data_IF_768862466085
#
_entry.id   IF_768862466085
#
_cell.length_a   1.000
_cell.length_b   1.000
_cell.length_c   1.000
_cell.angle_alpha   90.00
_cell.angle_beta   90.00
_cell.angle_gamma   90.00
#
_symmetry.space_group_name_H-M   'P 1'
#
loop_
_entity.id
_entity.type
_entity.pdbx_description
1 polymer ?
#
# COMPACT_ATOMS: atom_id res chain seq x y z
N UNK A 1 22.67 15.00 -24.80
CA UNK A 1 22.02 13.72 -25.18
C UNK A 1 23.18 13.13 -23.90
N UNK A 2 24.29 13.44 -23.82
CA UNK A 2 25.39 12.31 -23.05
C UNK A 2 24.64 12.74 -21.70
N UNK A 3 24.64 14.19 -21.19
CA UNK A 3 24.54 13.79 -19.85
C UNK A 3 23.04 13.45 -19.38
N UNK A 4 22.11 13.80 -20.12
CA UNK A 4 20.56 13.11 -20.06
C UNK A 4 20.66 11.34 -19.75
N UNK A 5 21.47 11.07 -20.08
CA UNK A 5 21.56 9.66 -20.53
C UNK A 5 22.18 9.06 -18.70
N UNK A 6 23.55 9.81 -18.67
CA UNK A 6 24.00 10.15 -17.15
C UNK A 6 23.18 9.82 -16.45
N UNK A 7 22.26 10.89 -16.33
CA UNK A 7 21.43 10.98 -14.84
C UNK A 7 20.45 10.33 -14.75
N UNK A 8 19.70 9.65 -16.17
CA UNK A 8 18.78 8.74 -16.23
C UNK A 8 19.60 7.19 -15.62
N UNK A 9 20.72 6.55 -15.43
CA UNK A 9 21.59 5.55 -15.43
C UNK A 9 21.37 5.69 -13.80
N UNK A 10 22.68 6.60 -13.38
CA UNK A 10 22.63 7.17 -12.08
C UNK A 10 21.23 6.96 -11.17
N UNK A 11 20.39 7.91 -11.62
CA UNK A 11 18.60 7.50 -10.93
C UNK A 11 18.43 6.40 -11.00
N UNK A 12 18.56 5.52 -12.20
CA UNK A 12 18.09 3.98 -12.23
C UNK A 12 18.87 2.96 -10.82
N UNK A 13 20.57 3.71 -11.05
CA UNK A 13 21.31 2.35 -10.53
C UNK A 13 21.12 3.01 -8.35
N UNK A 14 20.47 4.29 -8.08
CA UNK A 14 20.39 4.89 -6.74
C UNK A 14 19.12 4.63 -6.36
N UNK A 15 18.37 3.49 -7.21
CA UNK A 15 16.58 3.50 -6.83
C UNK A 15 16.70 1.57 -6.66
N UNK A 16 17.44 1.41 -7.33
CA UNK A 16 17.71 -0.04 -7.38
C UNK A 16 18.47 -0.43 -5.85
N UNK A 17 19.54 0.40 -5.79
CA UNK A 17 20.28 0.02 -4.37
C UNK A 17 19.21 0.16 -2.93
N UNK A 18 18.47 1.57 -3.49
CA UNK A 18 17.83 1.82 -2.28
C UNK A 18 16.44 0.74 -1.70
N UNK A 19 16.00 -0.22 -2.83
CA UNK A 19 15.12 -1.10 -2.98
C UNK A 19 15.89 -2.28 -2.17
N UNK A 20 16.94 -2.70 -2.53
CA UNK A 20 17.84 -3.43 -2.14
C UNK A 20 18.37 -3.41 -0.73
N UNK A 21 18.60 -1.93 -0.18
CA UNK A 21 18.91 -1.73 0.58
C UNK A 21 17.93 -2.13 2.29
N UNK A 22 16.41 -1.41 1.63
CA UNK A 22 15.50 -1.88 2.12
C UNK A 22 14.86 -3.49 2.37
N UNK A 23 15.48 -3.66 1.46
CA UNK A 23 14.65 -5.18 1.66
C UNK A 23 15.72 -6.15 2.50
N UNK A 24 17.17 -6.06 2.65
CA UNK A 24 17.88 -6.42 3.32
C UNK A 24 17.87 -6.24 5.11
N UNK A 25 17.31 -4.72 5.33
CA UNK A 25 17.77 -3.96 6.58
C UNK A 25 16.51 -5.18 7.62
N UNK A 26 14.97 -5.76 7.25
CA UNK A 26 14.68 -6.35 8.25
C UNK A 26 15.26 -7.95 8.11
N UNK A 27 15.86 -8.53 7.13
CA UNK A 27 16.44 -9.42 7.13
C UNK A 27 17.35 -9.62 8.27
N UNK A 28 18.39 -8.69 7.83
CA UNK A 28 19.64 -8.42 9.30
C UNK A 28 19.04 -8.14 10.30
N UNK A 29 18.18 -7.07 10.39
CA UNK A 29 17.45 -7.42 11.95
C UNK A 29 17.00 -8.66 12.68
N UNK A 30 16.37 -9.51 11.95
CA UNK A 30 15.95 -10.88 12.27
C UNK A 30 17.13 -11.87 12.79
N UNK A 31 17.81 -12.12 11.61
CA UNK A 31 19.24 -12.55 11.89
C UNK A 31 20.19 -12.03 13.24
N UNK A 32 20.50 -11.08 13.31
CA UNK A 32 21.35 -10.71 14.56
C UNK A 32 20.37 -10.73 15.52
N UNK A 33 19.57 -10.88 16.03
CA UNK A 33 17.85 -11.07 17.28
C UNK A 33 17.97 -12.53 17.26
N UNK A 34 17.72 -13.59 15.96
CA UNK A 34 17.63 -14.42 15.83
C UNK A 34 18.67 -15.85 16.94
N UNK A 35 19.98 -15.18 17.26
CA UNK A 35 20.01 -16.95 18.67
C UNK A 35 20.25 -15.83 20.08
N UNK A 36 19.61 -14.60 20.15
CA UNK A 36 19.48 -14.13 21.59
C UNK A 36 17.55 -14.48 22.01
N UNK A 37 17.27 -15.42 21.02
CA UNK A 37 15.63 -15.04 21.44
C UNK A 37 15.35 -16.74 21.61
N UNK A 38 14.30 -17.06 22.61
CA UNK A 38 14.03 -18.11 23.22
C UNK A 38 13.55 -18.75 21.94
N UNK A 39 13.38 -20.05 21.91
CA UNK A 39 12.29 -21.05 20.94
C UNK A 39 11.29 -21.16 20.55
N UNK A 40 10.37 -20.27 21.82
CA UNK A 40 9.30 -20.39 21.99
C UNK A 40 8.73 -18.42 22.11
N UNK A 41 8.12 -17.51 21.19
CA UNK A 41 8.08 -16.13 21.49
C UNK A 41 6.91 -15.86 21.35
N UNK A 42 6.00 -14.72 21.46
CA UNK A 42 5.13 -14.21 21.15
C UNK A 42 4.78 -14.01 19.72
N UNK A 43 3.87 -14.35 18.95
CA UNK A 43 3.92 -14.40 17.34
C UNK A 43 2.48 -13.14 16.82
N UNK A 44 1.37 -13.42 17.60
CA UNK A 44 0.28 -12.92 17.71
C UNK A 44 -0.03 -11.86 19.04
N UNK A 45 -0.65 -10.77 18.91
CA UNK A 45 -1.22 -9.72 20.08
C UNK A 45 -2.43 -9.84 19.48
N UNK A 46 -3.58 -10.14 20.51
CA UNK A 46 -5.05 -10.03 20.76
C UNK A 46 -5.67 -8.46 20.56
N UNK A 47 -6.85 -8.16 20.29
CA UNK A 47 -7.34 -7.12 20.64
C UNK A 47 -7.40 -6.43 21.85
N UNK A 48 -7.09 -7.30 23.13
CA UNK A 48 -6.20 -6.47 23.99
C UNK A 48 -5.15 -5.53 24.40
N UNK A 49 -4.43 -5.97 23.71
CA UNK A 49 -2.58 -5.41 23.14
C UNK A 49 -1.96 -6.62 23.99
N UNK A 50 -1.75 -7.83 24.37
CA UNK A 50 -1.55 -8.91 24.86
C UNK A 50 -1.38 -9.88 24.11
N UNK A 51 -0.47 -10.74 24.34
CA UNK A 51 0.08 -12.16 23.33
C UNK A 51 -1.12 -12.59 23.76
N UNK A 52 -1.61 -13.18 22.77
CA UNK A 52 -2.69 -14.55 22.29
C UNK A 52 -2.47 -15.75 21.78
N UNK A 53 -1.06 -15.74 21.18
CA UNK A 53 -0.15 -16.97 20.38
C UNK A 53 1.31 -16.50 20.51
N UNK A 54 1.61 -17.62 20.59
CA UNK A 54 3.17 -18.58 20.38
C UNK A 54 3.61 -19.34 19.70
N UNK A 55 4.67 -18.92 19.13
CA UNK A 55 5.18 -19.69 18.03
C UNK A 55 6.64 -19.98 18.04
N UNK A 56 7.12 -20.18 17.19
CA UNK A 56 8.46 -20.51 17.13
C UNK A 56 9.49 -19.23 17.16
N UNK A 57 10.32 -19.32 16.79
CA UNK A 57 11.61 -17.78 16.90
C UNK A 57 11.51 -17.63 15.06
N UNK A 58 11.74 -18.43 14.79
CA UNK A 58 11.52 -18.83 13.20
C UNK A 58 10.30 -18.13 12.17
N UNK A 59 9.42 -18.29 13.36
CA UNK A 59 8.58 -17.30 12.16
C UNK A 59 8.67 -15.72 12.04
N UNK A 60 9.80 -15.31 12.91
CA UNK A 60 10.27 -13.60 12.29
C UNK A 60 10.67 -13.50 10.83
N UNK A 61 10.94 -14.38 10.00
CA UNK A 61 11.62 -14.36 9.03
C UNK A 61 10.79 -14.63 8.03
N UNK A 62 8.96 -14.54 8.45
CA UNK A 62 8.39 -14.43 7.12
C UNK A 62 8.31 -13.04 7.47
N UNK A 63 7.59 -12.30 7.64
CA UNK A 63 7.89 -10.63 7.15
C UNK A 63 8.72 -10.25 6.35
N UNK A 64 10.29 -10.15 7.00
CA UNK A 64 11.09 -10.80 5.97
C UNK A 64 11.35 -11.00 4.65
N UNK A 65 10.99 -11.86 4.52
CA UNK A 65 10.79 -12.77 3.14
C UNK A 65 9.36 -12.31 2.56
N UNK A 66 8.38 -11.93 3.00
CA UNK A 66 7.65 -10.92 2.25
C UNK A 66 8.14 -9.75 2.02
N UNK A 67 8.63 -8.66 2.70
CA UNK A 67 9.77 -7.98 2.33
C UNK A 67 10.60 -8.23 0.88
N UNK A 68 11.52 -9.36 1.04
CA UNK A 68 12.50 -9.30 0.21
C UNK A 68 11.35 -9.85 -1.58
N UNK A 69 10.48 -10.91 -0.99
CA UNK A 69 9.64 -11.28 -2.55
C UNK A 69 8.77 -9.24 -2.87
N UNK A 70 8.47 -8.87 -2.41
CA UNK A 70 8.02 -7.22 -2.97
C UNK A 70 9.26 -6.73 -3.19
N UNK A 71 10.34 -6.94 -2.65
CA UNK A 71 11.19 -5.86 -3.31
C UNK A 71 11.98 -6.24 -4.62
N UNK A 72 12.08 -7.93 -4.69
CA UNK A 72 12.17 -8.31 -5.96
C UNK A 72 11.59 -8.30 -7.15
N UNK A 73 10.16 -8.09 -6.71
CA UNK A 73 9.07 -7.59 -7.58
C UNK A 73 9.40 -6.18 -8.27
N UNK A 74 9.94 -5.43 -7.29
CA UNK A 74 9.65 -4.15 -7.82
C UNK A 74 11.34 -4.13 -8.79
N UNK A 75 12.56 -4.97 -8.67
CA UNK A 75 13.69 -5.15 -9.27
C UNK A 75 13.35 -5.95 -10.82
N UNK A 76 12.37 -6.84 -10.66
CA UNK A 76 12.23 -7.74 -11.91
C UNK A 76 11.50 -6.89 -12.62
N UNK A 77 10.66 -6.11 -12.73
CA UNK A 77 9.84 -4.94 -13.69
C UNK A 77 11.28 -4.45 -14.55
N UNK A 78 11.65 -4.10 -15.22
CA UNK A 78 12.19 -3.09 -15.80
C UNK A 78 11.90 -1.40 -15.31
N UNK A 79 12.49 -0.94 -14.01
CA UNK A 79 12.49 -0.27 -13.29
C UNK A 79 12.47 1.18 -14.21
N UNK A 80 13.29 0.90 -15.06
CA UNK A 80 13.28 1.98 -15.99
C UNK A 80 11.87 2.85 -16.48
N UNK A 81 11.13 1.42 -16.76
CA UNK A 81 9.67 1.34 -17.94
C UNK A 81 8.25 1.95 -16.47
N UNK A 82 8.95 1.58 -15.65
CA UNK A 82 7.30 1.67 -14.79
C UNK A 82 7.23 3.23 -14.33
N UNK A 83 6.00 3.50 -14.84
CA UNK A 83 5.26 4.98 -13.87
C UNK A 83 5.83 5.08 -13.09
N UNK A 84 6.48 6.28 -12.35
CA UNK A 84 7.16 7.13 -11.28
C UNK A 84 6.41 7.00 -9.45
N UNK A 85 4.89 6.64 -10.06
CA UNK A 85 4.04 6.32 -8.90
C UNK A 85 4.00 5.15 -8.65
N UNK A 86 4.13 4.13 -9.52
CA UNK A 86 4.05 2.47 -9.25
C UNK A 86 5.59 2.21 -8.21
N UNK A 87 6.80 3.13 -8.85
CA UNK A 87 8.08 2.67 -7.96
C UNK A 87 7.62 3.95 -6.42
N UNK A 88 7.60 5.05 -6.72
CA UNK A 88 7.18 5.25 -5.23
C UNK A 88 6.54 4.69 -4.28
N UNK A 89 5.45 4.24 -4.75
CA UNK A 89 4.76 3.24 -3.74
C UNK A 89 4.74 2.23 -3.47
N UNK A 90 5.52 1.49 -4.46
CA UNK A 90 6.66 0.54 -3.81
C UNK A 90 7.76 0.44 -3.16
N UNK A 91 8.11 1.37 -2.99
CA UNK A 91 9.12 1.75 -1.77
C UNK A 91 8.51 2.55 -0.79
N UNK A 92 7.42 3.01 -0.50
CA UNK A 92 6.96 3.09 0.56
C UNK A 92 6.49 1.85 1.13
N UNK A 93 6.14 1.39 0.34
CA UNK A 93 5.36 -0.41 1.19
C UNK A 93 7.20 -0.74 1.53
N UNK A 94 7.77 -0.72 1.00
CA UNK A 94 9.00 -1.18 1.80
C UNK A 94 9.81 -0.52 3.24
N UNK A 95 9.27 1.19 2.84
CA UNK A 95 9.39 1.91 4.09
C UNK A 95 8.96 1.41 4.99
N UNK A 96 7.38 0.85 5.00
CA UNK A 96 6.66 0.90 5.83
C UNK A 96 7.20 -0.79 7.09
N UNK A 97 7.00 -1.39 5.68
CA UNK A 97 7.82 -3.18 6.27
C UNK A 97 8.85 -2.56 7.51
N UNK A 98 9.88 -1.52 6.79
CA UNK A 98 10.88 -1.38 7.86
C UNK A 98 11.05 -0.54 9.04
N UNK A 99 9.55 -0.01 8.93
CA UNK A 99 9.28 0.43 10.40
C UNK A 99 8.67 -0.17 11.34
N UNK A 100 7.67 -1.34 10.60
CA UNK A 100 6.55 -2.32 11.35
C UNK A 100 7.88 -2.93 11.87
N UNK A 101 8.53 -3.60 11.36
CA UNK A 101 9.63 -4.69 11.33
C UNK A 101 9.98 -4.89 13.02
N UNK A 102 10.87 -3.20 13.30
CA UNK A 102 11.51 -3.18 14.41
C UNK A 102 10.77 -3.03 15.67
N UNK A 103 9.43 -2.40 15.21
CA UNK A 103 8.61 -2.48 16.33
C UNK A 103 8.30 -4.14 16.97
N UNK A 104 7.88 -4.81 15.90
CA UNK A 104 7.28 -6.41 16.19
C UNK A 104 8.56 -7.08 16.97
N UNK A 105 9.74 -6.55 16.47
CA UNK A 105 10.84 -7.20 16.84
C UNK A 105 11.14 -6.96 18.35
N UNK A 106 10.91 -5.33 19.07
CA UNK A 106 10.73 -5.18 20.24
C UNK A 106 9.73 -5.34 21.06
N UNK A 107 8.25 -6.04 20.15
CA UNK A 107 7.34 -6.54 21.03
C UNK A 107 7.67 -8.02 21.71
N UNK A 108 8.24 -8.43 20.69
CA UNK A 108 8.71 -10.03 20.53
C UNK A 108 9.83 -10.31 22.03
N UNK A 109 10.50 -9.55 22.13
CA UNK A 109 11.71 -9.38 22.99
C UNK A 109 10.83 -9.15 24.18
N UNK A 110 10.15 -7.86 24.39
CA UNK A 110 9.40 -7.39 25.27
C UNK A 110 7.92 -7.73 25.65
N UNK A 111 7.57 -8.83 26.02
CA UNK A 111 6.00 -9.52 25.44
C UNK A 111 5.27 -8.86 26.80
N UNK A 112 5.98 -8.52 27.95
CA UNK A 112 4.77 -8.04 29.37
C UNK A 112 4.77 -6.80 28.67
N UNK A 113 5.40 -5.80 27.58
CA UNK A 113 4.58 -4.70 27.59
C UNK A 113 2.71 -5.18 26.39
N UNK A 114 2.26 -4.12 26.27
CA UNK A 114 0.74 -4.11 26.32
C UNK A 114 0.96 -3.28 24.95
N UNK A 115 0.67 -3.82 23.48
CA UNK A 115 1.16 -3.15 22.24
C UNK A 115 0.16 -2.01 22.56
N UNK A 116 -0.80 -1.92 22.55
CA UNK A 116 -1.52 -0.06 22.67
C UNK A 116 -0.89 0.81 23.82
N UNK A 117 0.07 0.70 24.62
CA UNK A 117 0.63 1.63 25.18
C UNK A 117 2.01 1.90 23.65
N UNK A 118 1.87 1.24 23.31
CA UNK A 118 3.23 1.45 21.63
C UNK A 118 2.35 1.95 21.17
N UNK A 119 1.07 2.29 21.14
CA UNK A 119 0.21 3.39 19.94
C UNK A 119 0.46 2.23 17.97
N UNK A 120 0.53 1.40 18.99
CA UNK A 120 0.79 0.31 17.34
C UNK A 120 -0.36 0.59 16.22
N UNK A 121 -1.51 -0.01 16.54
CA UNK A 121 -2.53 0.30 15.65
C UNK A 121 -2.40 1.92 14.73
N UNK A 122 -2.03 2.61 15.62
CA UNK A 122 -1.96 4.26 15.29
C UNK A 122 -0.74 4.39 14.49
N UNK A 123 0.24 3.51 14.19
CA UNK A 123 1.40 4.01 13.60
C UNK A 123 1.06 2.97 12.50
N UNK A 124 0.48 1.66 12.43
CA UNK A 124 -0.15 1.16 11.08
C UNK A 124 -1.04 1.69 10.45
N UNK A 125 -1.72 2.44 11.43
CA UNK A 125 -2.89 3.23 10.67
C UNK A 125 -2.38 4.07 9.80
N UNK A 126 -1.62 5.13 10.09
CA UNK A 126 -1.15 6.52 9.41
C UNK A 126 -0.42 5.94 8.54
N UNK A 127 0.47 4.86 8.79
CA UNK A 127 1.39 4.17 7.79
C UNK A 127 0.75 4.05 6.05
N UNK A 128 -0.48 3.12 6.52
CA UNK A 128 -1.49 2.48 5.66
C UNK A 128 -2.38 3.65 5.03
N UNK A 129 -2.78 5.19 5.66
CA UNK A 129 -2.93 5.96 5.15
C UNK A 129 -2.00 6.64 4.43
N UNK A 130 -0.72 6.52 4.68
CA UNK A 130 0.06 7.59 3.72
C UNK A 130 -0.11 6.79 2.07
N UNK A 131 0.82 5.57 2.17
CA UNK A 131 0.00 4.52 1.16
C UNK A 131 -1.34 4.92 0.54
N UNK A 132 -2.40 4.94 0.48
CA UNK A 132 -3.51 5.44 0.52
C UNK A 132 -3.73 6.65 -0.29
N UNK A 133 -3.09 7.42 0.28
CA UNK A 133 -3.24 8.87 -0.05
C UNK A 133 -2.07 8.91 -1.71
N UNK A 134 -0.98 8.15 -1.52
CA UNK A 134 0.25 8.40 -2.58
C UNK A 134 -0.51 7.05 -3.98
N UNK A 135 -1.18 6.32 -3.45
CA UNK A 135 -1.85 5.63 -4.41
C UNK A 135 -3.13 6.29 -5.12
N UNK A 136 -3.75 7.25 -4.26
CA UNK A 136 -5.18 8.34 -4.92
C UNK A 136 -3.99 9.38 -5.83
N UNK A 137 -2.86 9.48 -5.31
CA UNK A 137 -2.45 10.88 -6.21
C UNK A 137 -1.81 10.47 -7.87
N UNK A 138 -1.70 8.72 -7.71
CA UNK A 138 -1.21 8.12 -9.13
C UNK A 138 -2.64 7.31 -10.17
N UNK A 139 -3.27 7.32 -9.19
CA UNK A 139 -4.71 6.60 -9.81
C UNK A 139 -5.03 7.32 -11.01
N UNK A 140 -5.38 8.90 -11.41
CA UNK A 140 -5.52 9.47 -12.62
C UNK A 140 -4.58 9.96 -13.51
N UNK A 141 -3.49 9.19 -13.13
CA UNK A 141 -2.27 8.90 -14.66
C UNK A 141 -2.12 7.69 -14.62
N UNK A 142 -3.37 6.74 -14.70
CA UNK A 142 -3.03 5.68 -15.20
C UNK A 142 -3.86 5.39 -16.40
N UNK A 143 -3.33 5.75 -17.36
CA UNK A 143 -3.77 5.50 -18.46
C UNK A 143 -4.18 4.42 -19.14
N UNK A 144 -5.41 4.92 -20.46
CA UNK A 144 -6.29 3.07 -20.85
C UNK A 144 -5.30 2.32 -21.35
N UNK A 145 -4.35 2.53 -22.27
CA UNK A 145 -3.24 1.03 -22.20
C UNK A 145 -2.67 0.52 -21.41
N UNK A 146 -2.83 0.88 -20.13
CA UNK A 146 -2.55 0.10 -18.88
C UNK A 146 -3.74 -1.23 -18.62
N UNK A 147 -4.20 -0.33 -18.79
CA UNK A 147 -5.74 -1.51 -18.29
C UNK A 147 -5.79 -2.68 -18.30
N UNK A 148 -5.35 -3.61 -19.30
CA UNK A 148 -5.00 -4.58 -19.82
C UNK A 148 -3.70 -5.25 -19.76
N UNK A 149 -2.63 -4.82 -20.41
CA UNK A 149 -1.14 -5.00 -20.16
C UNK A 149 -0.66 -5.33 -18.89
N UNK A 150 -1.05 -3.96 -18.10
CA UNK A 150 -0.42 -3.96 -17.19
C UNK A 150 -1.58 -4.05 -15.82
N UNK A 151 -2.66 -4.52 -15.73
CA UNK A 151 -3.75 -4.22 -14.55
C UNK A 151 -3.74 -3.41 -13.39
N UNK A 152 -3.31 -1.94 -13.87
CA UNK A 152 -2.97 -1.02 -13.01
C UNK A 152 -4.53 -0.27 -12.80
N UNK A 153 -4.83 0.49 -11.77
CA UNK A 153 -6.01 1.44 -12.10
C UNK A 153 -7.36 0.78 -11.22
N UNK A 154 -8.30 1.78 -11.16
CA UNK A 154 -9.70 0.92 -10.37
C UNK A 154 -10.41 0.23 -11.52
N UNK A 155 -10.52 -1.09 -11.54
CA UNK A 155 -11.20 -1.87 -12.52
C UNK A 155 -12.47 -2.06 -12.81
N UNK A 156 -13.29 -1.75 -12.72
CA UNK A 156 -14.70 -1.70 -12.93
C UNK A 156 -15.14 -2.33 -13.82
N UNK A 157 -16.20 -3.28 -14.32
CA UNK A 157 -16.72 -3.80 -15.58
C UNK A 157 -17.07 -2.57 -16.89
N UNK A 158 -17.89 -1.58 -15.99
CA UNK A 158 -17.70 -0.43 -16.62
C UNK A 158 -17.10 0.55 -16.99
N UNK A 159 -15.90 0.99 -16.23
CA UNK A 159 -14.26 1.48 -16.78
C UNK A 159 -13.49 1.18 -17.41
N UNK A 160 -14.12 -0.97 -17.87
CA UNK A 160 -13.05 -1.04 -18.70
C UNK A 160 -13.66 -1.31 -20.04
N UNK A 161 -15.39 -1.17 -20.19
CA UNK A 161 -16.12 -0.79 -21.58
C UNK A 161 -15.48 0.06 -22.29
N UNK A 162 -14.57 1.33 -21.48
CA UNK A 162 -14.94 2.96 -22.74
C UNK A 162 -13.73 3.67 -21.74
N UNK A 163 -12.97 4.38 -22.79
CA UNK A 163 -12.11 5.02 -22.56
C UNK A 163 -12.58 6.01 -21.34
N UNK A 164 -13.38 7.01 -21.71
CA UNK A 164 -13.83 8.19 -21.12
C UNK A 164 -14.79 7.57 -19.62
N UNK A 165 -14.88 6.39 -19.52
CA UNK A 165 -15.65 6.07 -18.39
C UNK A 165 -14.49 5.73 -17.92
N UNK A 166 -13.33 5.03 -17.90
CA UNK A 166 -12.06 5.03 -17.53
C UNK A 166 -11.62 6.08 -17.02
N UNK A 167 -11.38 7.43 -17.77
CA UNK A 167 -10.29 8.06 -16.86
C UNK A 167 -11.36 9.18 -15.97
N UNK A 168 -12.52 8.94 -15.98
CA UNK A 168 -13.55 9.73 -15.57
C UNK A 168 -13.47 8.80 -14.02
N UNK A 169 -13.62 7.62 -13.83
CA UNK A 169 -13.63 6.59 -13.04
C UNK A 169 -11.86 6.63 -12.45
N UNK A 170 -11.21 6.92 -13.13
CA UNK A 170 -9.76 7.20 -12.16
C UNK A 170 -9.59 8.33 -11.45
N UNK A 171 -10.15 9.33 -12.12
CA UNK A 171 -9.96 10.79 -11.31
C UNK A 171 -10.27 10.79 -10.18
N UNK A 172 -11.97 10.37 -10.01
CA UNK A 172 -12.97 10.17 -8.92
C UNK A 172 -12.36 9.19 -8.22
N UNK A 173 -11.72 7.94 -8.17
CA UNK A 173 -10.97 6.72 -7.65
C UNK A 173 -10.06 7.60 -6.74
N UNK A 174 -9.10 8.31 -7.37
CA UNK A 174 -7.86 9.33 -7.04
C UNK A 174 -8.31 9.77 -6.04
N UNK A 175 -9.40 11.35 -6.43
CA UNK A 175 -9.69 11.89 -4.86
C UNK A 175 -10.45 11.63 -3.92
N UNK A 176 -11.35 10.42 -4.04
CA UNK A 176 -11.91 9.61 -3.23
C UNK A 176 -10.52 8.53 -1.86
N UNK A 177 -9.73 8.33 -2.58
CA UNK A 177 -8.65 7.70 -1.78
C UNK A 177 -7.63 8.66 -1.40
N UNK A 178 -7.71 10.20 -1.16
CA UNK A 178 -6.68 10.93 -0.83
C UNK A 178 -7.53 11.29 0.09
N UNK A 179 -8.85 11.17 -0.13
CA UNK A 179 -10.01 11.62 1.21
C UNK A 179 -10.03 10.53 1.93
N UNK A 180 -9.83 9.17 1.53
CA UNK A 180 -9.83 7.83 2.75
C UNK A 180 -8.70 8.48 3.55
N UNK A 181 -7.26 8.37 2.98
CA UNK A 181 -6.23 8.44 3.59
C UNK A 181 -5.74 9.56 4.32
N UNK A 182 -6.60 10.89 4.10
CA UNK A 182 -6.63 11.95 5.09
C UNK A 182 -7.34 11.83 5.95
N UNK A 183 -8.42 11.01 5.99
CA UNK A 183 -9.29 10.63 7.24
C UNK A 183 -8.76 9.64 8.03
N UNK A 184 -7.88 8.98 7.23
CA UNK A 184 -6.91 7.95 8.34
C UNK A 184 -5.91 8.78 9.15
N UNK A 185 -5.34 9.36 8.42
CA UNK A 185 -4.08 10.12 9.51
C UNK A 185 -4.63 10.76 10.07
N UNK A 186 -5.67 11.62 10.15
CA UNK A 186 -6.35 12.61 11.44
C UNK A 186 -7.11 11.48 12.50
N UNK A 187 -7.74 10.47 11.74
CA UNK A 187 -7.99 9.27 12.86
C UNK A 187 -7.06 8.56 13.46
N UNK A 188 -5.81 8.22 13.19
CA UNK A 188 -4.55 7.55 13.60
C UNK A 188 -3.81 8.86 14.52
N UNK A 189 -3.84 10.51 14.53
CA UNK A 189 -4.04 11.33 15.55
C UNK A 189 -4.75 11.37 16.89
N UNK A 190 -6.07 11.27 16.60
CA UNK A 190 -7.01 11.63 17.83
C UNK A 190 -8.16 10.41 18.34
N UNK A 191 -7.93 9.47 17.64
CA UNK A 191 -8.66 8.22 18.08
C UNK A 191 -7.63 7.29 18.66
N UNK A 192 -7.97 6.42 19.53
CA UNK A 192 -7.54 5.30 20.13
C UNK A 192 -6.88 4.04 18.77
N UNK A 193 -6.72 3.27 18.90
CA UNK A 193 -5.70 1.87 17.97
C UNK A 193 -6.67 1.47 17.29
N UNK A 194 -7.92 0.71 17.70
CA UNK A 194 -8.90 0.03 17.49
C UNK A 194 -10.05 0.57 16.32
N UNK A 195 -9.82 1.93 16.80
CA UNK A 195 -11.20 3.20 16.46
C UNK A 195 -10.44 3.59 15.11
N UNK A 196 -9.10 3.78 15.08
CA UNK A 196 -8.41 4.57 14.03
C UNK A 196 -8.84 3.84 12.69
N UNK A 197 -8.32 2.25 13.26
CA UNK A 197 -8.20 0.89 12.14
C UNK A 197 -9.37 0.98 11.31
N UNK A 198 -10.65 0.76 12.70
CA UNK A 198 -12.34 0.74 12.21
C UNK A 198 -12.11 1.24 11.00
N UNK A 199 -12.23 3.05 11.16
CA UNK A 199 -11.91 4.29 10.42
C UNK A 199 -11.65 4.11 9.25
N UNK A 200 -10.19 3.66 9.18
CA UNK A 200 -9.91 3.29 8.06
C UNK A 200 -10.43 2.23 6.93
N UNK A 201 -10.78 1.33 7.66
CA UNK A 201 -11.44 -0.16 6.55
C UNK A 201 -12.43 0.51 6.21
N UNK A 202 -13.89 1.31 7.09
CA UNK A 202 -14.65 1.82 6.59
C UNK A 202 -14.66 2.72 5.73
N UNK A 203 -13.75 3.60 5.50
CA UNK A 203 -13.56 4.71 4.84
C UNK A 203 -13.27 3.51 3.23
N UNK A 204 -12.39 2.93 3.62
CA UNK A 204 -12.50 2.19 2.30
C UNK A 204 -13.10 1.29 1.45
N UNK A 205 -14.19 0.72 2.20
CA UNK A 205 -15.35 -0.07 1.72
C UNK A 205 -16.01 1.00 1.28
N UNK A 206 -16.51 1.95 2.07
CA UNK A 206 -17.59 3.32 1.23
C UNK A 206 -16.94 3.82 -0.16
N UNK A 207 -15.70 4.32 0.27
CA UNK A 207 -14.87 4.67 -1.41
C UNK A 207 -15.08 3.55 -2.19
N UNK A 208 -14.92 2.37 -1.61
CA UNK A 208 -14.58 1.22 -3.21
C UNK A 208 -16.31 1.22 -3.50
N UNK A 209 -17.13 1.24 -2.58
CA UNK A 209 -18.74 1.51 -3.36
C UNK A 209 -19.32 2.45 -4.28
N UNK A 210 -18.70 3.99 -3.69
CA UNK A 210 -18.56 4.79 -4.08
C UNK A 210 -17.86 5.22 -6.01
N UNK A 211 -17.02 4.64 -6.06
CA UNK A 211 -15.87 4.23 -7.04
C UNK A 211 -17.10 3.33 -8.22
N UNK A 212 -17.38 2.40 -7.44
CA UNK A 212 -18.23 1.57 -8.70
C UNK A 212 -19.23 2.37 -9.02
N UNK A 213 -20.32 2.64 -7.70
CA UNK A 213 -21.65 3.34 -8.72
C UNK A 213 -21.09 4.50 -9.08
N UNK A 214 -20.10 5.45 -9.24
CA UNK A 214 -19.81 6.69 -10.03
C UNK A 214 -19.24 6.02 -11.31
N UNK A 215 -18.53 4.68 -11.31
CA UNK A 215 -18.44 4.15 -12.61
C UNK A 215 -19.37 3.61 -13.22
N UNK A 216 -20.53 3.29 -12.81
CA UNK A 216 -22.22 3.19 -13.71
C UNK A 216 -22.25 4.24 -13.83
N UNK A 217 -22.37 5.10 -13.09
CA UNK A 217 -22.94 6.15 -13.64
C UNK A 217 -22.41 7.03 -14.68
N UNK A 218 -21.29 7.08 -15.05
CA UNK A 218 -20.87 7.68 -16.22
C UNK A 218 -20.72 6.90 -16.89
N UNK A 219 -21.34 5.89 -17.22
CA UNK A 219 -21.46 4.51 -18.16
C UNK A 219 -22.72 4.16 -18.74
N UNK A 220 -23.87 4.69 -17.62
CA UNK A 220 -25.17 4.77 -18.34
C UNK A 220 -25.56 5.68 -18.62
N UNK A 221 -25.06 6.96 -18.20
CA UNK A 221 -25.43 8.44 -19.07
C UNK A 221 -24.98 8.65 -20.19
N UNK A 222 -23.27 8.19 -20.95
CA UNK A 222 -23.00 8.13 -22.24
C UNK A 222 -23.60 7.07 -23.04
N UNK A 223 -24.39 6.08 -22.15
CA UNK A 223 -25.44 4.76 -23.14
C UNK A 223 -26.77 5.62 -23.66
N UNK A 224 -26.75 5.89 -22.61
CA UNK A 224 -28.54 7.40 -22.65
C UNK A 224 -28.22 8.58 -23.76
N UNK A 225 -27.08 8.64 -24.05
CA UNK A 225 -27.22 9.88 -25.24
C UNK A 225 -26.80 9.29 -26.51
N UNK A 226 -25.59 8.27 -26.30
CA UNK A 226 -25.87 7.52 -27.86
C UNK A 226 -27.42 6.67 -28.26
N UNK A 227 -28.07 6.31 -27.52
CA UNK A 227 -29.40 6.40 -27.42
C UNK A 227 -30.24 6.93 -28.10
N UNK A 228 -30.24 8.72 -27.81
CA UNK A 228 -30.78 9.70 -27.96
C UNK A 228 -30.21 9.48 -29.24
N UNK A 229 -29.01 9.22 -29.63
CA UNK A 229 -28.23 10.40 -31.01
C UNK A 229 -28.76 9.56 -32.22
N UNK A 230 -29.03 8.14 -31.71
CA UNK A 230 -29.34 7.03 -33.02
C UNK A 230 -31.18 7.02 -33.43
N UNK A 231 -31.78 7.95 -32.35
CA UNK A 231 -33.29 8.07 -32.42
C UNK A 231 -33.47 9.39 -33.15
N UNK A 232 -32.35 10.19 -33.61
CA UNK A 232 -32.35 11.33 -34.31
C UNK A 232 -31.96 11.19 -35.81
#
# INVERSE_FOLDING_TARGET
>A
MKQTNERTIRNIRFWRAAVVLLMLIPLLEVLILLPSLPDTIAVHWGVSGTPDRYGSRYELLIPAAIVILVGSLLLKDSFGRQPKGIKAGGLLTLVIFNVIQPMILYMTVNPQINILDLSFGRVVCGLMSLVIIVTGNYLPKVSWEYRFKRKHGFRTRYALSDENVWMHTQRFAGYAYITAGLIGLISAVFLPDLACVIVLIVSMILVSILIYYYSWSIWKEMQDNLENFRQK
#
